data_IF_643096126037
#
_entry.id   IF_643096126037
#
_cell.length_a   1.000
_cell.length_b   1.000
_cell.length_c   1.000
_cell.angle_alpha   90.00
_cell.angle_beta   90.00
_cell.angle_gamma   90.00
#
_symmetry.space_group_name_H-M   'P 1'
#
loop_
_entity.id
_entity.type
_entity.pdbx_description
1 polymer ?
#
# COMPACT_ATOMS: atom_id res chain seq x y z
N UNK A 1 -1.50 -13.80 -12.24
CA UNK A 1 -0.83 -13.08 -11.11
C UNK A 1 0.10 -12.32 -11.27
N UNK A 2 0.49 -11.02 -10.95
CA UNK A 2 1.45 -9.93 -10.71
C UNK A 2 2.31 -10.62 -9.90
N UNK A 3 3.18 -11.14 -10.23
CA UNK A 3 4.91 -10.92 -9.60
C UNK A 3 5.36 -9.73 -9.71
N UNK A 4 5.87 -9.36 -8.69
CA UNK A 4 6.68 -7.92 -7.93
C UNK A 4 7.82 -8.22 -8.28
N UNK A 5 8.81 -8.51 -9.22
CA UNK A 5 10.09 -7.97 -9.58
C UNK A 5 11.64 -7.81 -8.52
N UNK A 6 10.82 -6.80 -7.18
CA UNK A 6 11.60 -6.44 -6.31
C UNK A 6 12.65 -7.21 -5.68
N UNK A 7 13.68 -7.27 -5.69
CA UNK A 7 14.67 -8.38 -4.47
C UNK A 7 15.22 -7.56 -3.41
N UNK A 8 14.76 -6.12 -3.07
CA UNK A 8 14.96 -4.92 -2.50
C UNK A 8 14.58 -5.73 -0.35
N UNK A 9 15.58 -5.80 0.34
CA UNK A 9 15.33 -6.01 1.63
C UNK A 9 13.50 -5.60 2.27
N UNK A 10 13.53 -4.32 2.22
CA UNK A 10 12.35 -3.72 2.57
C UNK A 10 10.74 -4.00 1.75
N UNK A 11 11.36 -4.57 0.68
CA UNK A 11 10.53 -5.32 -0.44
C UNK A 11 9.75 -6.86 -0.15
N UNK A 12 10.59 -7.48 0.93
CA UNK A 12 10.44 -8.75 1.55
C UNK A 12 9.59 -8.33 2.70
N UNK A 13 9.87 -7.35 3.48
CA UNK A 13 9.18 -7.20 4.53
C UNK A 13 7.89 -6.03 4.75
N UNK A 14 7.29 -5.90 3.26
CA UNK A 14 6.07 -5.35 3.24
C UNK A 14 4.81 -5.88 2.55
N UNK A 15 3.89 -5.40 2.76
CA UNK A 15 2.56 -5.92 1.59
C UNK A 15 1.59 -5.02 1.71
N UNK A 16 1.43 -4.66 0.57
CA UNK A 16 0.66 -3.17 0.30
C UNK A 16 -0.80 -3.34 -1.05
N UNK A 17 -1.55 -2.95 -0.75
CA UNK A 17 -3.04 -2.73 -1.33
C UNK A 17 -3.36 -1.45 -1.51
N UNK A 18 -3.03 -0.13 -2.57
CA UNK A 18 -3.70 0.90 -2.52
C UNK A 18 -4.71 1.03 -3.72
N UNK A 19 -6.11 1.52 -3.72
CA UNK A 19 -7.11 1.60 -4.17
C UNK A 19 -7.24 3.51 -4.26
N UNK A 20 -6.62 3.91 -5.11
CA UNK A 20 -6.69 5.50 -5.23
C UNK A 20 -7.43 6.25 -6.74
N UNK A 21 -8.48 6.14 -6.74
CA UNK A 21 -8.93 6.60 -7.93
C UNK A 21 -8.96 8.25 -8.44
N UNK A 22 -7.88 7.75 -9.74
CA UNK A 22 -8.27 9.84 -10.11
C UNK A 22 -9.72 10.45 -9.80
N UNK A 23 -9.09 11.53 -9.92
CA UNK A 23 -10.60 12.51 -9.86
C UNK A 23 -11.59 12.19 -10.62
N UNK A 24 -11.43 12.09 -11.90
CA UNK A 24 -12.65 12.01 -13.14
C UNK A 24 -12.91 10.31 -13.01
N UNK A 25 -12.89 9.48 -12.03
CA UNK A 25 -13.07 8.20 -11.81
C UNK A 25 -14.45 8.14 -11.03
N UNK A 26 -15.41 6.76 -11.92
CA UNK A 26 -16.72 6.80 -11.92
C UNK A 26 -16.71 6.14 -9.99
N UNK A 27 -15.96 6.46 -9.30
CA UNK A 27 -15.79 5.57 -7.81
C UNK A 27 -14.95 7.03 -6.81
N UNK A 28 -16.06 6.90 -5.80
CA UNK A 28 -15.33 7.66 -4.77
C UNK A 28 -14.60 7.11 -3.37
N UNK A 29 -14.17 5.10 -3.81
CA UNK A 29 -13.95 4.78 -2.66
C UNK A 29 -12.62 5.09 -2.89
N UNK A 30 -11.81 4.96 -1.99
CA UNK A 30 -10.49 5.31 -1.26
C UNK A 30 -10.16 4.00 -0.46
N UNK A 31 -8.85 3.17 -0.92
CA UNK A 31 -8.77 2.06 0.23
C UNK A 31 -7.28 2.29 0.30
N UNK A 32 -6.62 1.93 1.19
CA UNK A 32 -5.30 1.42 1.75
C UNK A 32 -4.93 0.56 2.47
N UNK A 33 -4.28 -0.74 2.33
CA UNK A 33 -3.74 -1.26 3.43
C UNK A 33 -2.05 -1.54 2.82
N UNK A 34 -1.83 -1.17 4.07
CA UNK A 34 -0.36 -1.82 4.62
C UNK A 34 0.16 -2.41 5.67
N UNK A 35 0.95 -3.42 5.13
CA UNK A 35 1.63 -4.46 6.29
C UNK A 35 2.80 -4.41 6.05
N UNK A 36 3.58 -4.07 7.36
CA UNK A 36 4.94 -4.62 7.68
C UNK A 36 5.54 -5.92 8.48
N UNK A 37 6.18 -6.30 8.27
CA UNK A 37 6.66 -7.71 9.22
C UNK A 37 7.58 -7.32 10.07
N UNK A 38 7.22 -7.29 11.36
CA UNK A 38 7.69 -6.65 12.66
C UNK A 38 8.81 -8.03 12.97
N UNK A 39 8.41 -9.33 13.21
CA UNK A 39 9.23 -10.39 13.35
C UNK A 39 8.46 -11.46 12.59
N UNK A 40 9.58 -12.37 12.51
CA UNK A 40 8.99 -13.98 11.62
C UNK A 40 7.35 -14.15 11.55
N UNK A 41 6.84 -13.76 10.72
CA UNK A 41 5.29 -14.61 10.29
C UNK A 41 4.29 -13.53 11.08
N UNK A 42 4.79 -12.30 11.82
CA UNK A 42 4.17 -11.28 12.56
C UNK A 42 4.02 -10.05 11.81
N UNK A 43 2.88 -9.48 11.40
CA UNK A 43 2.93 -8.47 10.69
C UNK A 43 1.70 -7.45 11.55
N UNK A 44 2.25 -6.31 11.25
CA UNK A 44 1.58 -5.11 11.83
C UNK A 44 1.01 -4.57 10.58
N UNK A 45 -0.37 -4.62 10.27
CA UNK A 45 -1.63 -4.34 9.41
C UNK A 45 -2.22 -3.03 10.14
N UNK A 46 -1.94 -1.86 8.70
CA UNK A 46 -2.29 -0.41 9.00
C UNK A 46 -3.83 -0.51 7.67
N UNK A 47 -5.10 -0.57 7.98
CA UNK A 47 -6.21 -0.04 6.96
C UNK A 47 -6.80 1.26 6.72
N UNK A 48 -7.06 1.66 5.98
CA UNK A 48 -7.45 3.01 6.08
C UNK A 48 -8.73 3.35 4.41
N UNK A 49 -9.66 4.13 4.49
CA UNK A 49 -10.29 4.26 3.60
C UNK A 49 -10.23 5.91 3.65
N UNK A 50 -9.72 6.91 4.40
CA UNK A 50 -9.34 8.57 4.40
C UNK A 50 -8.97 8.76 2.86
N UNK A 51 -9.59 9.49 2.41
CA UNK A 51 -8.82 9.87 0.77
C UNK A 51 -7.27 10.56 1.30
N UNK A 52 -7.67 11.63 2.00
CA UNK A 52 -6.39 12.35 2.11
C UNK A 52 -5.01 11.55 2.98
N UNK A 53 -5.53 10.20 3.44
CA UNK A 53 -4.43 9.23 4.07
C UNK A 53 -4.14 8.00 2.98
N UNK A 54 -5.00 8.00 2.37
CA UNK A 54 -5.19 6.90 1.13
C UNK A 54 -4.46 7.77 0.08
N UNK A 55 -3.48 9.16 -0.29
CA UNK A 55 -3.18 9.63 -0.97
C UNK A 55 -1.55 10.04 -0.55
N UNK A 56 -1.18 9.92 0.90
CA UNK A 56 -0.11 10.11 1.32
C UNK A 56 0.51 8.49 1.25
N UNK A 57 -0.37 7.45 1.72
CA UNK A 57 0.16 6.35 1.42
C UNK A 57 0.40 6.00 -0.18
N UNK A 58 -0.17 5.86 -1.20
CA UNK A 58 0.03 6.10 -2.02
C UNK A 58 1.48 6.55 -2.91
N UNK A 59 1.19 7.68 -2.48
CA UNK A 59 2.65 8.65 -3.05
C UNK A 59 4.07 8.31 -2.42
N UNK A 60 3.78 7.69 -1.13
CA UNK A 60 4.98 7.42 -0.11
C UNK A 60 5.38 5.42 -0.92
N UNK A 61 4.48 4.73 -0.96
CA UNK A 61 5.09 3.20 -1.59
C UNK A 61 5.28 3.93 -2.90
N UNK A 62 4.81 5.01 -4.42
CA UNK A 62 5.55 5.18 -5.14
C UNK A 62 6.54 5.83 -5.46
N UNK A 63 7.64 5.91 -4.34
CA UNK A 63 8.50 6.66 -4.65
C UNK A 63 9.77 5.83 -3.41
N UNK A 64 9.05 4.60 -2.12
CA UNK A 64 10.00 4.00 -1.85
C UNK A 64 10.13 2.60 -2.81
N UNK A 65 9.81 2.20 -4.14
CA UNK A 65 9.54 1.32 -4.96
C UNK A 65 9.66 2.27 -6.42
#
# INVERSE_FOLDING_TARGET
MTVHEGRSYPYRLSWFVVFNPPPDACSDRHAALVALEDEPNVWDGFRTFRPALVDRIDRHVSTAF
#
